data_IF_942398209636
#
_entry.id   IF_942398209636
#
_cell.length_a   1.000
_cell.length_b   1.000
_cell.length_c   1.000
_cell.angle_alpha   90.00
_cell.angle_beta   90.00
_cell.angle_gamma   90.00
#
_symmetry.space_group_name_H-M   'P 1'
#
loop_
_entity.id
_entity.type
_entity.pdbx_description
1 polymer ?
#
# COMPACT_ATOMS: atom_id res chain seq x y z
N UNK A 1 27.50 -19.48 -9.43
CA UNK A 1 26.90 -18.09 -10.27
C UNK A 1 26.78 -16.90 -9.16
N UNK A 2 26.98 -15.88 -9.32
CA UNK A 2 27.38 -15.02 -8.27
C UNK A 2 25.60 -14.17 -7.68
N UNK A 3 25.28 -14.55 -6.50
CA UNK A 3 24.13 -13.63 -6.70
C UNK A 3 23.75 -12.68 -6.77
N UNK A 4 22.77 -12.20 -7.21
CA UNK A 4 22.40 -10.76 -8.08
C UNK A 4 22.10 -9.82 -7.27
N UNK A 5 23.25 -8.81 -7.47
CA UNK A 5 23.14 -7.49 -6.68
C UNK A 5 21.67 -7.00 -6.04
N UNK A 6 21.39 -7.02 -4.72
CA UNK A 6 19.82 -5.80 -4.21
C UNK A 6 20.24 -4.45 -4.97
N UNK A 7 18.65 -3.82 -5.17
CA UNK A 7 18.86 -2.91 -6.19
C UNK A 7 18.97 -1.68 -4.91
N UNK A 8 18.57 -2.04 -3.57
CA UNK A 8 18.91 -1.00 -2.38
C UNK A 8 19.77 -2.24 -1.19
N UNK A 9 20.42 -1.47 -0.78
CA UNK A 9 20.82 -2.71 0.55
C UNK A 9 19.97 -2.66 1.84
N UNK A 10 20.60 -3.29 2.64
CA UNK A 10 20.37 -2.87 4.06
C UNK A 10 21.36 -1.37 4.26
N UNK A 11 22.60 -1.33 3.88
CA UNK A 11 23.47 -0.21 4.34
C UNK A 11 23.06 1.03 3.46
N UNK A 12 22.29 0.76 2.53
CA UNK A 12 21.75 2.26 1.42
C UNK A 12 20.54 2.35 1.88
N UNK A 13 19.78 1.90 2.97
CA UNK A 13 18.58 2.25 3.42
C UNK A 13 19.24 2.59 4.33
N UNK A 14 19.71 2.38 5.01
CA UNK A 14 20.17 3.01 6.35
C UNK A 14 20.85 4.30 6.48
N UNK A 15 21.78 4.43 5.18
CA UNK A 15 22.44 5.88 5.06
C UNK A 15 21.04 6.18 4.49
N UNK A 16 20.38 6.18 3.66
CA UNK A 16 19.04 7.01 3.66
C UNK A 16 17.78 7.80 4.76
N UNK A 17 17.74 6.97 5.64
CA UNK A 17 17.46 7.08 7.01
C UNK A 17 17.84 8.15 8.04
N UNK A 18 19.49 8.25 7.84
CA UNK A 18 20.72 8.73 8.54
C UNK A 18 21.37 10.10 7.53
N UNK A 19 20.16 10.37 6.23
CA UNK A 19 21.02 11.42 5.56
C UNK A 19 20.29 12.65 6.09
N UNK A 20 21.52 13.84 6.14
CA UNK A 20 21.33 15.19 6.16
C UNK A 20 20.36 15.90 5.25
N UNK A 21 20.34 15.49 3.83
CA UNK A 21 19.88 15.78 3.03
C UNK A 21 18.45 15.39 2.86
N UNK A 22 17.58 14.79 3.60
CA UNK A 22 16.27 14.47 3.29
C UNK A 22 15.50 15.91 4.28
N UNK A 23 13.89 15.47 3.65
CA UNK A 23 12.94 16.36 4.13
C UNK A 23 13.31 16.51 5.86
N UNK A 24 13.63 17.58 5.93
CA UNK A 24 13.50 18.45 7.70
C UNK A 24 12.18 18.10 8.42
N UNK A 25 11.12 17.68 8.13
CA UNK A 25 9.82 17.67 8.63
C UNK A 25 9.59 16.19 8.77
N UNK A 26 10.42 15.09 8.34
CA UNK A 26 10.68 13.97 8.82
C UNK A 26 11.91 13.57 10.01
N UNK A 27 11.31 12.42 10.91
CA UNK A 27 12.17 12.52 11.97
C UNK A 27 12.39 11.08 11.36
N UNK A 28 14.01 10.65 11.65
CA UNK A 28 14.52 9.35 11.20
C UNK A 28 13.76 8.16 12.16
N UNK A 29 13.07 8.59 13.04
CA UNK A 29 12.39 7.30 13.77
C UNK A 29 11.19 6.63 12.40
N UNK A 30 10.66 8.23 12.00
CA UNK A 30 9.70 7.26 11.11
C UNK A 30 9.35 7.57 9.99
N UNK A 31 10.53 8.64 9.08
CA UNK A 31 11.04 8.37 7.89
C UNK A 31 10.97 7.05 6.89
N UNK A 32 9.99 7.41 5.78
CA UNK A 32 9.95 8.12 4.82
C UNK A 32 8.13 8.37 5.34
N UNK A 33 7.78 7.42 6.26
CA UNK A 33 6.37 7.69 6.79
C UNK A 33 5.92 8.76 7.12
N UNK A 34 4.94 9.50 6.82
CA UNK A 34 3.55 10.74 7.29
C UNK A 34 2.59 10.47 8.12
N UNK A 35 2.56 11.69 9.16
CA UNK A 35 1.46 11.18 9.82
C UNK A 35 0.00 11.35 9.48
N UNK A 36 -0.11 12.50 8.11
CA UNK A 36 -1.06 12.40 7.48
C UNK A 36 -0.70 11.46 6.20
N UNK A 37 -0.84 10.00 6.08
CA UNK A 37 -0.51 9.48 5.14
C UNK A 37 -1.18 9.45 3.52
N UNK A 38 -0.09 9.50 2.56
CA UNK A 38 -0.94 9.80 1.09
C UNK A 38 -0.51 8.31 0.26
N UNK A 39 -1.13 8.21 -0.42
CA UNK A 39 -1.33 6.61 -1.37
C UNK A 39 -0.86 7.43 -2.46
N UNK A 40 0.51 6.80 -2.60
CA UNK A 40 1.07 7.46 -3.91
C UNK A 40 1.14 6.19 -5.40
N UNK A 41 1.05 6.76 -6.45
CA UNK A 41 1.59 5.67 -7.80
C UNK A 41 2.50 5.30 -7.88
N UNK A 42 3.30 4.01 -7.56
CA UNK A 42 4.58 3.67 -7.75
C UNK A 42 5.13 3.84 -9.16
N UNK A 43 6.09 4.73 -9.50
CA UNK A 43 6.50 5.08 -10.51
C UNK A 43 7.92 4.01 -10.65
N UNK A 44 9.07 4.50 -10.15
CA UNK A 44 10.26 3.73 -10.01
C UNK A 44 11.05 3.66 -8.64
N UNK A 45 11.96 2.71 -8.55
CA UNK A 45 12.86 2.92 -7.14
C UNK A 45 12.95 4.40 -6.45
N UNK A 46 13.84 5.12 -7.76
CA UNK A 46 14.47 6.05 -7.11
C UNK A 46 13.17 7.22 -6.82
N UNK A 47 12.24 7.32 -7.60
CA UNK A 47 11.03 8.46 -7.19
C UNK A 47 10.26 7.74 -5.71
N UNK A 48 9.79 6.66 -6.01
CA UNK A 48 8.74 5.76 -4.94
C UNK A 48 8.99 5.73 -3.75
N UNK A 49 10.34 5.25 -3.41
CA UNK A 49 10.92 4.47 -2.65
C UNK A 49 12.43 5.51 -1.94
N UNK A 50 13.84 6.18 -2.74
CA UNK A 50 14.67 6.66 -2.77
C UNK A 50 13.89 8.04 -2.45
N UNK A 51 13.26 8.86 -3.15
CA UNK A 51 12.60 9.96 -3.43
C UNK A 51 11.42 10.51 -2.01
N UNK A 52 11.09 9.08 -1.38
CA UNK A 52 9.89 9.59 -0.16
C UNK A 52 10.60 10.45 1.01
N UNK A 53 12.00 10.11 1.18
CA UNK A 53 12.69 10.43 1.70
C UNK A 53 12.95 12.55 1.77
N UNK A 54 12.98 12.35 0.39
CA UNK A 54 13.28 14.00 0.22
C UNK A 54 12.31 14.85 0.10
N UNK A 55 12.82 16.14 0.17
CA UNK A 55 11.83 17.20 0.58
C UNK A 55 10.67 17.31 -0.98
N UNK A 56 9.78 18.44 -0.95
CA UNK A 56 8.36 18.03 -2.28
C UNK A 56 9.62 18.64 -3.44
N UNK A 57 10.39 19.68 -3.25
CA UNK A 57 11.17 20.06 -4.00
C UNK A 57 12.58 19.64 -5.02
N UNK A 58 13.07 18.62 -4.09
CA UNK A 58 14.25 17.51 -4.38
C UNK A 58 13.39 16.58 -4.81
N UNK A 59 12.52 15.96 -4.32
CA UNK A 59 11.84 14.93 -5.07
C UNK A 59 11.20 15.07 -6.52
N UNK A 60 10.80 16.03 -6.60
CA UNK A 60 10.45 16.76 -7.70
C UNK A 60 11.46 16.87 -8.97
N UNK A 61 12.64 17.09 -8.83
CA UNK A 61 13.73 16.77 -9.44
C UNK A 61 14.10 15.11 -10.61
N UNK A 62 13.17 14.23 -9.60
CA UNK A 62 13.54 12.89 -9.71
C UNK A 62 13.02 12.32 -10.64
N UNK A 63 13.54 11.87 -11.88
CA UNK A 63 12.65 10.96 -13.22
C UNK A 63 12.02 10.13 -12.97
N UNK A 64 10.75 10.42 -13.26
CA UNK A 64 9.42 8.96 -12.59
C UNK A 64 9.44 8.45 -13.99
N UNK A 65 9.41 8.87 -14.84
CA UNK A 65 8.62 7.83 -16.59
C UNK A 65 10.14 7.06 -17.25
N UNK A 66 9.12 6.15 -16.94
CA UNK A 66 10.11 4.84 -17.55
C UNK A 66 9.13 3.41 -17.72
N UNK A 67 10.15 2.37 -17.99
CA UNK A 67 9.36 1.08 -17.44
C UNK A 67 9.27 0.73 -16.33
N UNK A 68 8.47 0.25 -15.51
CA UNK A 68 8.08 0.10 -14.10
C UNK A 68 9.53 -0.84 -13.80
N UNK A 69 10.79 -0.42 -12.96
CA UNK A 69 11.41 -1.40 -11.64
C UNK A 69 10.96 -2.23 -10.93
N UNK A 70 12.15 -3.04 -10.35
CA UNK A 70 11.31 -3.63 -9.38
C UNK A 70 10.64 -5.01 -9.31
N UNK A 71 10.30 -5.79 -10.86
CA UNK A 71 9.74 -6.51 -11.13
C UNK A 71 8.30 -6.49 -11.30
N UNK A 72 7.94 -4.90 -11.35
CA UNK A 72 6.71 -4.52 -11.93
C UNK A 72 6.26 -5.25 -13.37
N UNK A 73 4.42 -5.43 -13.57
CA UNK A 73 3.96 -5.91 -14.93
C UNK A 73 3.57 -4.54 -15.20
N UNK A 74 3.65 -4.17 -16.57
CA UNK A 74 3.41 -3.04 -17.62
C UNK A 74 1.96 -3.15 -17.43
N UNK A 75 1.10 -4.12 -17.12
CA UNK A 75 -0.73 -4.03 -17.08
C UNK A 75 -0.69 -3.86 -15.74
N UNK A 76 0.32 -3.86 -15.21
CA UNK A 76 -0.58 -3.60 -13.23
C UNK A 76 -0.36 -2.24 -12.95
N UNK A 77 -1.47 -1.61 -12.42
CA UNK A 77 -0.93 -0.62 -11.72
C UNK A 77 -0.69 -0.78 -9.86
N UNK A 78 0.58 -0.10 -9.96
CA UNK A 78 0.90 -0.13 -7.95
C UNK A 78 0.65 1.21 -7.33
N UNK A 79 0.02 1.10 -6.18
CA UNK A 79 -0.30 2.24 -5.32
C UNK A 79 0.30 1.83 -4.17
N UNK A 80 1.26 2.32 -3.83
CA UNK A 80 1.88 2.62 -2.53
C UNK A 80 1.76 3.50 -1.27
N UNK A 81 1.91 3.01 0.01
CA UNK A 81 2.16 4.11 1.36
C UNK A 81 3.30 3.32 1.78
N UNK A 82 3.91 4.13 3.12
CA UNK A 82 4.64 3.60 3.85
C UNK A 82 4.18 4.47 5.27
N UNK A 83 4.08 3.65 6.24
CA UNK A 83 3.62 4.10 7.29
C UNK A 83 4.81 3.71 8.92
N UNK A 84 4.31 4.37 9.69
CA UNK A 84 4.70 4.04 10.93
C UNK A 84 3.61 3.74 11.84
N UNK A 85 3.88 3.13 13.25
CA UNK A 85 3.09 2.86 14.40
C UNK A 85 3.56 3.64 15.32
N UNK A 86 4.73 4.45 15.12
CA UNK A 86 4.94 5.53 15.94
C UNK A 86 3.33 7.01 15.30
N UNK A 87 2.87 6.66 14.73
CA UNK A 87 1.76 7.37 15.01
C UNK A 87 0.12 7.27 15.26
N UNK A 88 0.18 5.99 15.44
CA UNK A 88 -0.89 5.02 15.74
C UNK A 88 -0.41 3.47 15.73
N UNK A 89 -0.63 2.55 16.34
CA UNK A 89 -0.09 0.93 16.63
C UNK A 89 -1.56 0.79 15.31
N UNK A 90 -2.63 0.85 14.98
CA UNK A 90 -3.53 0.86 13.92
C UNK A 90 -3.69 1.64 12.78
N UNK A 91 -3.42 1.26 11.42
CA UNK A 91 -3.73 2.03 10.46
C UNK A 91 -5.37 1.23 10.07
N UNK A 92 -6.20 2.53 9.52
CA UNK A 92 -7.37 1.76 8.62
C UNK A 92 -7.22 2.59 7.72
N UNK A 93 -7.43 2.00 6.40
CA UNK A 93 -8.15 2.67 5.10
C UNK A 93 -9.29 2.54 4.53
N UNK A 94 -9.87 3.06 3.46
CA UNK A 94 -11.32 2.95 3.61
C UNK A 94 -10.97 3.66 1.76
N UNK A 95 -11.89 2.93 0.80
CA UNK A 95 -12.19 3.28 -0.31
C UNK A 95 -13.12 2.59 -0.90
N UNK A 96 -13.60 2.88 -2.03
CA UNK A 96 -14.78 2.08 -3.30
C UNK A 96 -13.52 1.28 -4.25
N UNK A 97 -14.62 0.03 -3.83
CA UNK A 97 -13.35 -1.23 -5.09
C UNK A 97 -13.89 -0.68 -6.26
N UNK A 98 -13.45 -1.06 -6.87
CA UNK A 98 -13.42 -1.29 -8.65
C UNK A 98 -14.24 -2.73 -8.93
N UNK A 99 -15.01 -2.43 -9.93
CA UNK A 99 -15.65 -3.93 -10.13
C UNK A 99 -14.35 -5.06 -10.77
N UNK A 100 -14.53 -6.28 -10.48
CA UNK A 100 -13.55 -7.32 -10.01
C UNK A 100 -14.59 -8.14 -10.82
N UNK A 101 -14.17 -9.30 -11.87
CA UNK A 101 -14.64 -11.14 -11.89
C UNK A 101 -14.81 -11.60 -10.66
N UNK A 102 -15.63 -12.09 -10.17
CA UNK A 102 -15.96 -13.23 -9.50
C UNK A 102 -15.05 -14.52 -9.76
N UNK A 103 -13.87 -14.60 -10.41
CA UNK A 103 -13.63 -16.11 -11.27
C UNK A 103 -13.24 -16.98 -10.43
N UNK A 104 -13.28 -16.94 -9.05
CA UNK A 104 -13.16 -17.77 -7.92
C UNK A 104 -14.00 -18.94 -7.85
N UNK A 105 -15.19 -18.39 -7.87
CA UNK A 105 -16.71 -18.83 -7.75
C UNK A 105 -17.60 -19.33 -8.90
N UNK A 106 -17.44 -18.44 -9.13
CA UNK A 106 -17.99 -17.69 -10.76
C UNK A 106 -19.76 -17.78 -9.94
N UNK A 107 -20.70 -17.43 -11.22
CA UNK A 107 -22.04 -18.05 -10.97
C UNK A 107 -22.67 -19.53 -10.60
N UNK A 108 -21.76 -20.56 -10.82
CA UNK A 108 -21.72 -21.69 -10.77
C UNK A 108 -21.26 -22.70 -9.55
N UNK A 109 -19.95 -21.86 -8.61
CA UNK A 109 -19.45 -22.17 -7.91
C UNK A 109 -18.28 -23.17 -8.35
N UNK A 110 -18.21 -23.15 -9.53
CA UNK A 110 -17.17 -23.71 -10.06
C UNK A 110 -15.95 -23.02 -11.07
N UNK A 111 -16.00 -21.62 -10.69
CA UNK A 111 -15.17 -20.38 -11.39
C UNK A 111 -16.13 -20.12 -12.58
N UNK A 112 -15.18 -19.16 -13.64
CA UNK A 112 -15.65 -18.70 -14.74
C UNK A 112 -14.38 -18.97 -15.70
N UNK A 113 -15.34 -19.71 -16.66
CA UNK A 113 -14.40 -20.26 -18.02
C UNK A 113 -13.88 -19.01 -18.91
N UNK A 114 -14.71 -17.85 -18.67
CA UNK A 114 -14.50 -16.72 -19.16
C UNK A 114 -14.00 -15.80 -18.34
N UNK A 115 -13.04 -14.15 -19.03
CA UNK A 115 -12.86 -13.24 -18.37
C UNK A 115 -14.04 -12.72 -18.57
N UNK A 116 -14.85 -11.92 -17.46
CA UNK A 116 -16.23 -10.90 -18.27
C UNK A 116 -15.40 -9.50 -17.79
N UNK A 117 -15.65 -8.57 -18.85
CA UNK A 117 -15.39 -7.28 -18.65
C UNK A 117 -15.80 -6.40 -16.94
N UNK A 118 -14.68 -6.00 -16.47
CA UNK A 118 -15.29 -5.23 -15.22
C UNK A 118 -13.81 -3.92 -15.46
N UNK A 119 -13.83 -3.06 -14.58
CA UNK A 119 -12.99 -2.03 -14.29
C UNK A 119 -11.52 -2.63 -14.13
N UNK A 120 -11.40 -3.43 -12.87
CA UNK A 120 -9.89 -4.36 -13.23
C UNK A 120 -10.42 -5.49 -13.12
N UNK A 121 -9.22 -6.46 -13.54
CA UNK A 121 -9.39 -7.69 -13.89
C UNK A 121 -9.12 -8.53 -12.14
N UNK A 122 -8.45 -7.68 -11.57
CA UNK A 122 -7.81 -8.36 -10.25
C UNK A 122 -7.35 -6.99 -9.42
N UNK A 123 -7.88 -6.86 -8.05
CA UNK A 123 -7.04 -6.01 -6.99
C UNK A 123 -6.65 -7.10 -6.21
N UNK A 124 -5.54 -6.51 -5.25
CA UNK A 124 -5.14 -6.80 -4.29
C UNK A 124 -4.21 -5.86 -3.55
N UNK A 125 -4.11 -6.03 -2.18
CA UNK A 125 -3.17 -5.40 -1.23
C UNK A 125 -2.41 -6.36 -0.64
N UNK A 126 -1.06 -5.94 -0.78
CA UNK A 126 -0.29 -6.30 0.58
C UNK A 126 0.52 -5.93 1.39
N UNK A 127 0.74 -6.28 2.55
CA UNK A 127 2.08 -6.01 3.80
C UNK A 127 3.35 -6.30 3.23
N UNK A 128 3.62 -5.13 3.66
CA UNK A 128 5.12 -5.72 3.01
C UNK A 128 6.22 -4.94 3.93
N UNK A 129 7.34 -5.34 4.33
CA UNK A 129 8.42 -4.99 5.00
C UNK A 129 9.72 -3.90 3.95
N UNK A 130 10.28 -3.26 4.33
CA UNK A 130 11.34 -2.35 3.68
C UNK A 130 11.79 -3.29 2.39
N UNK A 131 12.41 -2.17 1.61
CA UNK A 131 12.55 -2.37 0.13
C UNK A 131 13.83 -3.01 0.09
N UNK A 132 14.82 -3.31 1.29
CA UNK A 132 15.89 -3.76 1.19
C UNK A 132 15.72 -5.55 2.07
N UNK A 133 14.71 -5.87 2.46
CA UNK A 133 13.76 -7.05 2.62
C UNK A 133 13.47 -7.81 1.87
N UNK A 134 12.53 -6.60 0.76
CA UNK A 134 11.16 -7.19 0.22
C UNK A 134 10.37 -8.28 0.63
N UNK A 135 10.60 -8.83 1.18
CA UNK A 135 9.48 -9.48 2.19
C UNK A 135 7.79 -8.91 1.97
N UNK A 136 6.75 -9.93 1.37
CA UNK A 136 5.67 -9.96 2.01
C UNK A 136 5.58 -10.72 3.19
N UNK A 137 4.28 -10.19 3.60
CA UNK A 137 4.34 -9.85 5.43
C UNK A 137 3.10 -10.99 5.12
N UNK A 138 1.82 -10.03 4.37
CA UNK A 138 0.13 -10.73 4.11
C UNK A 138 -0.12 -9.98 3.01
N UNK A 139 -1.27 -10.76 2.50
CA UNK A 139 -2.07 -10.52 1.08
C UNK A 139 -3.80 -10.86 1.46
N UNK A 140 -4.24 -10.01 1.14
CA UNK A 140 -5.21 -9.55 0.47
C UNK A 140 -5.93 -9.75 -0.91
N UNK A 141 -6.68 -10.18 -1.20
CA UNK A 141 -7.26 -10.06 -3.03
C UNK A 141 -8.83 -9.94 -2.45
N UNK A 142 -9.32 -8.86 -3.97
CA UNK A 142 -10.59 -8.38 -3.89
C UNK A 142 -12.09 -9.34 -3.78
N UNK A 143 -11.83 -10.66 -3.74
CA UNK A 143 -12.59 -11.53 -3.02
C UNK A 143 -12.67 -12.09 -2.00
N UNK A 144 -11.62 -11.62 -1.17
CA UNK A 144 -11.24 -11.82 0.50
C UNK A 144 -11.85 -10.34 1.35
N UNK A 145 -11.84 -9.00 0.68
CA UNK A 145 -12.59 -8.29 1.46
C UNK A 145 -13.96 -8.09 1.24
N UNK A 146 -14.87 -7.83 2.23
CA UNK A 146 -16.09 -7.40 2.41
C UNK A 146 -16.45 -6.15 1.93
N UNK A 147 -17.17 -6.21 1.37
CA UNK A 147 -18.18 -4.52 0.79
C UNK A 147 -19.36 -4.32 1.55
N UNK A 148 -19.42 -2.99 1.93
CA UNK A 148 -20.44 -2.24 2.35
C UNK A 148 -21.46 -2.09 1.27
N UNK A 149 -22.83 -1.71 1.25
CA UNK A 149 -23.61 -1.81 0.53
C UNK A 149 -23.73 -0.94 -0.42
N UNK A 150 -22.44 0.42 -0.53
CA UNK A 150 -22.37 1.29 -1.68
C UNK A 150 -20.86 0.78 -2.37
N UNK A 151 -20.22 -0.43 -1.95
CA UNK A 151 -18.88 -0.85 -2.79
C UNK A 151 -17.94 -0.13 -1.91
N UNK A 152 -17.87 0.03 -0.68
CA UNK A 152 -16.61 0.44 -0.15
C UNK A 152 -15.73 -0.45 0.63
N UNK A 153 -14.53 -0.78 0.75
CA UNK A 153 -14.00 -1.57 1.47
C UNK A 153 -13.78 -0.74 2.68
N UNK A 154 -13.41 -1.33 3.96
CA UNK A 154 -12.51 -0.78 5.21
C UNK A 154 -11.82 -1.88 5.32
N UNK A 155 -10.50 -1.98 5.71
CA UNK A 155 -9.42 -2.51 6.09
C UNK A 155 -8.37 -2.15 6.92
N UNK A 156 -8.72 -2.87 7.91
CA UNK A 156 -7.67 -2.84 9.32
C UNK A 156 -5.92 -3.44 9.19
N UNK A 157 -4.96 -2.29 9.18
CA UNK A 157 -3.82 -2.79 9.27
C UNK A 157 -3.16 -2.75 10.94
N UNK A 158 -2.77 -3.71 11.45
CA UNK A 158 -2.43 -3.88 12.90
C UNK A 158 -1.20 -4.92 12.49
N UNK A 159 -0.56 -4.77 13.62
CA UNK A 159 -0.35 -6.16 14.30
C UNK A 159 -1.14 -6.81 14.65
N UNK A 160 -0.91 -8.29 15.01
CA UNK A 160 -1.94 -9.41 15.71
C UNK A 160 -1.96 -9.06 17.08
N UNK A 161 -1.39 -8.78 17.86
CA UNK A 161 -1.49 -7.56 19.16
C UNK A 161 -2.18 -6.75 19.15
N UNK A 162 -2.28 -5.73 18.03
CA UNK A 162 -3.35 -4.56 18.53
C UNK A 162 -4.24 -4.85 17.92
N UNK A 163 -4.85 -5.71 17.00
CA UNK A 163 -6.31 -6.57 16.19
C UNK A 163 -6.98 -5.55 16.94
N UNK A 164 -8.05 -5.08 16.57
CA UNK A 164 -8.97 -4.67 17.36
C UNK A 164 -10.17 -5.96 17.02
N UNK A 165 -10.79 -6.24 18.27
CA UNK A 165 -11.56 -6.99 18.66
C UNK A 165 -12.91 -7.53 17.15
N UNK A 166 -13.29 -6.24 17.09
CA UNK A 166 -14.44 -5.85 15.92
C UNK A 166 -13.85 -5.63 14.11
N UNK A 167 -12.80 -5.79 13.99
CA UNK A 167 -11.94 -6.38 12.57
C UNK A 167 -12.51 -6.98 12.04
N UNK A 168 -13.46 -7.35 11.75
CA UNK A 168 -13.75 -8.69 11.25
C UNK A 168 -14.82 -8.52 10.11
N UNK A 169 -14.92 -9.91 9.61
CA UNK A 169 -15.47 -9.84 7.94
C UNK A 169 -17.12 -9.73 8.37
N UNK A 170 -17.90 -10.57 9.64
CA UNK A 170 -19.20 -10.28 10.13
C UNK A 170 -19.22 -8.51 10.25
N UNK A 171 -18.16 -8.05 10.69
CA UNK A 171 -18.62 -5.77 10.24
C UNK A 171 -18.42 -5.28 9.40
N UNK A 172 -18.03 -6.21 8.43
CA UNK A 172 -17.51 -6.06 6.73
C UNK A 172 -16.17 -5.12 6.77
N UNK A 173 -15.12 -5.49 7.91
CA UNK A 173 -14.09 -5.18 7.67
C UNK A 173 -12.51 -6.50 7.73
N UNK A 174 -11.89 -6.25 6.63
CA UNK A 174 -11.15 -7.33 6.31
C UNK A 174 -9.79 -6.71 7.40
N UNK A 175 -9.01 -7.56 8.11
CA UNK A 175 -7.41 -7.11 8.53
C UNK A 175 -6.68 -7.59 8.11
N UNK A 176 -5.29 -7.05 7.90
CA UNK A 176 -4.04 -7.37 7.25
C UNK A 176 -3.00 -7.25 8.00
N UNK A 177 -2.09 -8.14 7.92
CA UNK A 177 -1.21 -8.14 9.43
C UNK A 177 0.23 -7.04 8.71
N UNK A 178 0.76 -6.00 10.02
CA UNK A 178 1.39 -5.33 9.67
C UNK A 178 3.07 -6.29 10.34
N UNK A 179 4.22 -5.99 9.98
CA UNK A 179 5.30 -6.72 10.02
C UNK A 179 5.24 -6.56 10.95
N UNK A 180 5.69 -7.83 12.29
CA UNK A 180 6.26 -7.58 13.04
C UNK A 180 7.89 -7.43 13.42
N UNK A 181 8.48 -7.81 11.99
CA UNK A 181 9.87 -7.56 12.17
C UNK A 181 9.53 -5.61 11.40
N UNK A 182 9.10 -5.15 11.45
CA UNK A 182 9.44 -3.55 10.84
C UNK A 182 9.92 -3.64 9.29
N UNK A 183 10.76 -3.20 9.69
CA UNK A 183 11.78 -2.95 8.04
C UNK A 183 12.30 -4.19 7.21
N UNK A 184 12.31 -5.12 8.70
CA UNK A 184 12.95 -6.75 8.03
C UNK A 184 14.51 -6.54 7.54
N UNK A 185 15.25 -5.91 8.35
CA UNK A 185 16.61 -5.92 8.11
C UNK A 185 17.02 -6.48 9.53
N UNK A 186 18.33 -7.54 9.02
CA UNK A 186 19.10 -7.81 9.83
C UNK A 186 20.40 -6.88 10.28
N UNK A 187 19.39 -5.64 11.13
CA UNK A 187 21.13 -4.84 11.72
C UNK A 187 20.31 -4.70 12.87
N UNK A 188 21.41 -4.25 13.77
CA UNK A 188 20.86 -3.49 15.09
C UNK A 188 20.08 -1.95 14.93
N UNK A 189 19.92 -1.40 13.60
CA UNK A 189 19.16 -0.37 13.10
C UNK A 189 17.91 -0.57 12.82
N UNK A 190 17.19 -1.49 12.48
CA UNK A 190 16.07 -2.31 12.13
C UNK A 190 14.87 -1.60 12.79
N UNK A 191 14.55 -0.99 11.84
CA UNK A 191 13.49 0.01 12.95
C UNK A 191 12.16 -0.63 12.72
N UNK A 192 11.47 -0.89 14.07
CA UNK A 192 10.23 -1.98 14.26
C UNK A 192 8.81 -1.28 14.08
N UNK A 193 8.72 -0.32 14.06
CA UNK A 193 7.25 0.19 13.83
C UNK A 193 7.45 0.34 12.20
N UNK A 194 8.12 0.42 11.11
CA UNK A 194 8.04 0.72 9.84
C UNK A 194 6.98 -0.18 9.35
N UNK A 195 6.19 0.23 8.46
CA UNK A 195 5.18 -0.70 7.85
C UNK A 195 5.12 -0.18 5.85
N UNK A 196 4.81 -0.99 5.02
CA UNK A 196 4.62 -0.63 3.81
C UNK A 196 3.22 -1.42 3.04
N UNK A 197 2.39 -0.83 2.73
CA UNK A 197 1.10 -1.50 1.69
C UNK A 197 1.80 -0.93 0.20
N UNK A 198 1.22 -2.13 -0.51
CA UNK A 198 1.08 -1.72 -1.56
C UNK A 198 -0.01 -2.53 -2.75
N UNK A 199 -0.83 -1.39 -2.99
CA UNK A 199 -2.15 -2.12 -3.78
C UNK A 199 -1.90 -2.11 -4.90
N UNK A 200 -2.68 -3.64 -5.83
CA UNK A 200 -2.33 -3.58 -7.32
C UNK A 200 -3.50 -3.26 -8.00
N UNK A 201 -3.66 -2.89 -9.03
CA UNK A 201 -4.54 -3.03 -9.67
C UNK A 201 -4.33 -3.77 -11.69
N UNK A 202 -4.81 -4.78 -11.80
CA UNK A 202 -4.08 -5.55 -12.79
C UNK A 202 -5.02 -6.07 -13.96
N UNK A 203 -4.78 -5.22 -15.34
CA UNK A 203 -5.59 -5.53 -16.59
C UNK A 203 -6.93 -4.44 -16.43
N UNK A 204 -6.35 -3.17 -15.88
CA UNK A 204 -7.74 -2.37 -15.80
C UNK A 204 -8.03 -1.78 -17.47
N UNK A 205 -9.74 -2.04 -17.69
CA UNK A 205 -10.60 -1.48 -18.62
C UNK A 205 -10.00 0.20 -19.18
N UNK A 206 -9.59 -0.06 -20.74
CA UNK A 206 -9.55 1.20 -21.04
C UNK A 206 -10.45 2.54 -20.52
N UNK A 207 -11.87 2.21 -20.86
CA UNK A 207 -12.49 2.93 -20.43
C UNK A 207 -12.85 3.12 -19.36
N UNK A 208 -12.59 3.10 -18.54
CA UNK A 208 -12.41 3.37 -17.10
C UNK A 208 -12.28 5.19 -16.18
N UNK A 209 -12.62 5.44 -16.11
CA UNK A 209 -11.66 6.81 -16.11
C UNK A 209 -11.00 7.03 -15.13
N UNK A 210 -11.53 6.84 -13.68
CA UNK A 210 -11.11 6.43 -12.19
C UNK A 210 -9.74 5.68 -12.26
N UNK A 211 -9.75 4.71 -13.22
CA UNK A 211 -8.37 3.85 -12.96
C UNK A 211 -6.75 4.77 -12.95
N UNK A 212 -6.58 4.19 -12.36
CA UNK A 212 -4.79 4.59 -11.43
C UNK A 212 -4.29 4.87 -13.04
N UNK A 213 -4.28 4.18 -14.30
CA UNK A 213 -3.69 4.21 -15.08
C UNK A 213 -3.35 5.83 -15.55
N UNK A 214 -4.84 6.23 -15.11
CA UNK A 214 -4.88 8.41 -15.41
C UNK A 214 -3.78 8.61 -14.71
N UNK A 215 -3.69 8.16 -13.49
CA UNK A 215 -2.58 8.86 -12.98
C UNK A 215 -1.18 9.29 -13.78
N UNK A 216 -1.09 10.17 -14.56
CA UNK A 216 0.06 10.61 -15.25
C UNK A 216 1.03 11.30 -14.76
N UNK A 217 0.78 11.87 -14.00
CA UNK A 217 1.98 12.70 -12.95
C UNK A 217 1.43 12.27 -11.12
N UNK A 218 2.44 12.30 -10.90
CA UNK A 218 2.67 12.44 -9.20
C UNK A 218 1.58 13.26 -8.36
N UNK A 219 0.96 13.44 -7.41
CA UNK A 219 0.10 14.56 -7.25
C UNK A 219 -1.40 14.24 -7.47
N UNK A 220 -1.33 13.50 -8.63
CA UNK A 220 -2.68 13.80 -9.44
C UNK A 220 -3.73 12.36 -8.75
N UNK A 221 -3.33 11.55 -7.86
CA UNK A 221 -4.43 10.22 -7.25
C UNK A 221 -5.45 10.47 -6.86
N UNK A 222 -5.55 11.42 -6.06
CA UNK A 222 -7.25 11.72 -5.45
C UNK A 222 -7.71 11.81 -6.44
N UNK A 223 -7.46 13.02 -7.34
CA UNK A 223 -8.18 14.07 -8.29
C UNK A 223 -8.50 12.93 -8.96
N UNK A 224 -7.92 11.48 -9.89
CA UNK A 224 -7.83 11.03 -10.87
C UNK A 224 -9.29 9.97 -10.11
N UNK A 225 -8.50 9.34 -9.26
CA UNK A 225 -9.24 8.27 -8.77
C UNK A 225 -10.56 8.35 -7.86
N UNK A 226 -10.77 9.19 -7.62
CA UNK A 226 -12.38 9.48 -7.40
C UNK A 226 -12.09 9.00 -5.72
N UNK A 227 -13.31 8.60 -5.73
CA UNK A 227 -14.04 7.41 -4.57
C UNK A 227 -12.89 5.97 -4.89
N UNK A 228 -12.34 5.56 -5.66
CA UNK A 228 -11.24 4.73 -5.79
C UNK A 228 -9.85 4.96 -5.29
N UNK A 229 -10.28 6.34 -4.82
CA UNK A 229 -8.76 6.63 -3.88
C UNK A 229 -8.83 5.99 -2.19
N UNK A 230 -7.97 5.33 -2.03
CA UNK A 230 -7.83 5.14 -0.79
C UNK A 230 -7.50 6.27 0.65
N UNK A 231 -8.68 6.05 1.39
CA UNK A 231 -8.04 7.48 2.16
C UNK A 231 -8.15 6.39 3.53
N UNK A 232 -6.72 6.90 4.49
CA UNK A 232 -6.65 6.26 5.35
C UNK A 232 -6.21 7.29 6.36
N UNK A 233 -6.04 6.66 8.06
CA UNK A 233 -5.98 7.44 9.02
C UNK A 233 -4.97 6.44 10.22
N UNK A 234 -4.31 6.65 11.55
CA UNK A 234 -3.69 6.20 12.39
C UNK A 234 -4.62 6.43 13.43
N UNK A 235 -4.88 5.12 14.29
CA UNK A 235 -5.72 5.00 15.34
C UNK A 235 -5.35 4.17 16.67
N UNK A 236 -5.87 4.21 17.53
CA UNK A 236 -5.85 2.89 18.11
C UNK A 236 -6.50 1.66 18.58
N UNK A 237 -6.13 0.96 19.21
CA UNK A 237 -7.19 -0.83 19.07
C UNK A 237 -8.37 -0.19 19.94
N UNK A 238 -8.29 0.00 21.30
CA UNK A 238 -8.96 1.43 21.82
C UNK A 238 -9.91 2.33 21.23
N UNK A 239 -9.54 3.15 20.37
CA UNK A 239 -10.69 3.93 19.93
C UNK A 239 -11.14 3.41 18.51
N UNK A 240 -10.86 2.23 18.15
CA UNK A 240 -11.34 1.80 17.16
C UNK A 240 -12.37 0.33 17.63
N UNK A 241 -12.20 0.09 18.48
CA UNK A 241 -13.19 -0.72 18.89
C UNK A 241 -14.28 -0.23 19.90
N UNK A 242 -14.24 1.12 20.43
CA UNK A 242 -15.03 2.10 20.55
C UNK A 242 -16.00 3.18 19.50
N UNK A 243 -15.56 3.30 18.81
CA UNK A 243 -15.85 3.89 17.45
C UNK A 243 -16.14 3.63 16.44
N UNK A 244 -15.67 2.70 15.67
CA UNK A 244 -15.52 1.71 14.54
C UNK A 244 -14.78 2.54 13.51
N UNK A 245 -14.96 2.39 12.44
CA UNK A 245 -14.33 3.29 11.64
C UNK A 245 -15.07 4.45 11.34
N UNK A 246 -13.90 5.50 10.36
CA UNK A 246 -14.40 6.62 10.44
C UNK A 246 -14.93 6.41 9.02
N UNK A 247 -16.32 7.05 8.55
CA UNK A 247 -16.75 6.41 7.04
C UNK A 247 -17.07 7.42 6.00
#
# INVERSE_FOLDING_TARGET
>A
MAAPKQPVSAADWEGLVDSKANDPTLDPATAPARQDPKWEKYWNIQYSLVGAFKTPGERAKIRYEGAIDGGGDPETEYMLVQLSRKFGPVYVMRGKMPTFPNTYAGASGAGLGVMPAAQTQYWSIVSAEAMPSGQIVDALTDFQVPLDKDGYYTIVYSRKEDRPANATDANGIAWLEWSPRGEGVDSPKNRVDFGMLMMRFIANDPTWEQSPVNVTKPGMEESVMGPYYPKGYYTTKADFEANGPRK
#
